data_IF_999771759437
#
_entry.id   IF_999771759437
#
_cell.length_a   1.000
_cell.length_b   1.000
_cell.length_c   1.000
_cell.angle_alpha   90.00
_cell.angle_beta   90.00
_cell.angle_gamma   90.00
#
_symmetry.space_group_name_H-M   'P 1'
#
loop_
_entity.id
_entity.type
_entity.pdbx_description
1 polymer ?
#
# COMPACT_ATOMS: atom_id res chain seq x y z
N UNK A 1 -15.68 -23.14 -23.32
CA UNK A 1 -14.48 -22.23 -23.63
C UNK A 1 -14.41 -20.84 -22.78
N UNK A 2 -15.77 -20.96 -22.17
CA UNK A 2 -15.74 -19.45 -20.80
C UNK A 2 -14.89 -19.88 -19.38
N UNK A 3 -14.27 -21.23 -19.25
CA UNK A 3 -13.23 -21.10 -17.86
C UNK A 3 -11.73 -21.60 -18.21
N UNK A 4 -11.19 -21.17 -19.63
CA UNK A 4 -9.81 -20.70 -20.12
C UNK A 4 -9.32 -19.22 -20.07
N UNK A 5 -10.72 -18.54 -19.88
CA UNK A 5 -10.67 -17.36 -19.77
C UNK A 5 -11.38 -16.63 -18.66
N UNK A 6 -11.58 -17.86 -17.41
CA UNK A 6 -11.45 -17.38 -16.49
C UNK A 6 -9.61 -17.46 -15.48
N UNK A 7 -9.03 -18.78 -15.83
CA UNK A 7 -7.76 -19.06 -15.63
C UNK A 7 -6.84 -17.79 -16.07
N UNK A 8 -7.08 -16.70 -17.24
CA UNK A 8 -5.76 -16.11 -17.93
C UNK A 8 -6.38 -14.88 -17.34
N UNK A 9 -6.60 -14.27 -16.10
CA UNK A 9 -7.20 -12.90 -15.53
C UNK A 9 -5.38 -13.27 -14.58
N UNK A 10 -4.33 -14.05 -15.30
CA UNK A 10 -3.08 -13.24 -14.43
C UNK A 10 -2.24 -12.06 -14.99
N UNK A 11 -2.64 -11.07 -14.36
CA UNK A 11 -1.89 -9.66 -14.41
C UNK A 11 -0.45 -10.00 -14.47
N UNK A 12 0.28 -10.44 -15.26
CA UNK A 12 2.09 -10.46 -15.63
C UNK A 12 2.54 -10.15 -14.32
N UNK A 13 1.96 -8.50 -14.22
CA UNK A 13 2.78 -7.55 -12.98
C UNK A 13 1.36 -6.87 -12.12
N UNK A 14 1.66 -6.98 -10.68
CA UNK A 14 0.71 -6.12 -10.24
C UNK A 14 1.93 -5.51 -8.51
N UNK A 15 1.87 -4.25 -9.18
CA UNK A 15 2.69 -3.57 -7.34
C UNK A 15 1.15 -2.60 -7.08
N UNK A 16 2.08 -2.53 -6.01
CA UNK A 16 1.37 -1.26 -5.21
C UNK A 16 2.26 -0.85 -3.64
N UNK A 17 2.45 0.37 -4.27
CA UNK A 17 3.57 1.06 -3.51
C UNK A 17 2.45 2.32 -2.70
N UNK A 18 2.84 2.30 -1.55
CA UNK A 18 2.39 3.58 -0.66
C UNK A 18 3.88 4.44 -0.01
N UNK A 19 3.85 5.38 0.19
CA UNK A 19 4.64 6.51 0.47
C UNK A 19 3.98 7.03 1.75
N UNK A 20 4.51 7.33 2.85
CA UNK A 20 3.93 7.49 4.13
C UNK A 20 4.58 9.26 4.37
N UNK A 21 3.95 10.14 5.24
CA UNK A 21 4.31 11.52 5.41
C UNK A 21 3.72 11.58 6.55
N UNK A 22 4.11 11.67 7.80
CA UNK A 22 3.45 12.07 8.92
C UNK A 22 3.87 13.57 9.06
N UNK A 23 2.71 14.05 10.05
CA UNK A 23 2.73 15.56 10.25
C UNK A 23 3.88 15.85 10.98
N UNK A 24 4.66 14.86 12.15
CA UNK A 24 5.70 14.71 12.93
C UNK A 24 7.19 14.46 12.07
N UNK A 25 7.13 14.90 11.29
CA UNK A 25 8.43 14.24 10.44
C UNK A 25 8.78 12.71 10.39
N UNK A 26 7.47 11.91 10.80
CA UNK A 26 7.65 10.75 10.33
C UNK A 26 7.59 10.34 9.13
N UNK A 27 8.51 9.43 8.12
CA UNK A 27 8.37 9.06 6.84
C UNK A 27 8.54 7.46 6.76
N UNK A 28 7.32 6.79 6.05
CA UNK A 28 7.74 5.63 5.55
C UNK A 28 6.88 5.21 4.47
N UNK A 29 7.19 3.91 4.11
CA UNK A 29 6.99 3.46 2.80
C UNK A 29 6.84 1.57 2.55
N UNK A 30 5.44 1.19 2.12
CA UNK A 30 5.65 0.17 1.47
C UNK A 30 5.60 0.00 0.11
N UNK A 31 6.05 -1.06 -0.73
CA UNK A 31 6.10 -1.68 -1.79
C UNK A 31 5.30 -3.43 -1.65
N UNK A 32 4.53 -3.31 -2.87
CA UNK A 32 3.99 -5.18 -2.36
C UNK A 32 3.89 -4.99 -3.88
N UNK A 33 4.58 -6.38 -4.66
CA UNK A 33 4.81 -6.38 -6.58
C UNK A 33 4.53 -7.83 -5.94
N UNK A 34 3.47 -8.45 -6.99
CA UNK A 34 3.10 -9.73 -7.07
C UNK A 34 2.93 -9.46 -8.81
N UNK A 35 3.44 -11.02 -9.38
CA UNK A 35 3.24 -11.23 -10.65
C UNK A 35 2.42 -13.11 -10.81
N UNK A 36 2.02 -12.97 -11.85
CA UNK A 36 1.28 -14.38 -12.27
C UNK A 36 0.53 -14.61 -11.08
N UNK A 37 -0.11 -14.13 -10.12
CA UNK A 37 -0.64 -14.40 -9.34
C UNK A 37 0.55 -14.80 -7.84
N UNK A 38 1.73 -14.32 -8.09
CA UNK A 38 3.22 -14.71 -6.75
C UNK A 38 3.49 -13.27 -6.35
N UNK A 39 3.67 -13.45 -4.88
CA UNK A 39 4.44 -12.51 -4.56
C UNK A 39 5.73 -12.31 -4.64
N UNK A 40 6.35 -11.67 -5.01
CA UNK A 40 7.55 -11.60 -5.37
C UNK A 40 8.64 -10.54 -4.64
N UNK A 41 8.04 -9.49 -3.96
CA UNK A 41 8.34 -8.62 -3.13
C UNK A 41 8.00 -7.50 -2.12
N UNK A 42 7.80 -7.81 -0.81
CA UNK A 42 7.48 -7.13 0.38
C UNK A 42 8.64 -6.23 0.59
N UNK A 43 8.81 -4.97 -0.37
CA UNK A 43 10.14 -4.02 0.29
C UNK A 43 9.12 -2.98 1.26
N UNK A 44 9.75 -2.47 1.80
CA UNK A 44 9.64 -1.05 2.70
C UNK A 44 10.63 -0.78 3.69
N UNK A 45 9.95 0.15 4.20
CA UNK A 45 10.83 0.47 5.57
C UNK A 45 10.06 2.05 6.21
N UNK A 46 10.80 2.16 7.41
CA UNK A 46 10.18 2.97 8.16
C UNK A 46 11.75 4.08 9.16
N UNK A 47 11.22 5.23 8.64
CA UNK A 47 12.25 6.36 8.52
C UNK A 47 11.99 7.10 9.55
N UNK A 48 12.86 6.91 10.47
CA UNK A 48 12.56 7.81 11.92
C UNK A 48 12.78 8.93 11.51
N UNK A 49 12.49 9.89 12.36
CA UNK A 49 12.90 11.52 12.72
C UNK A 49 14.13 11.40 12.85
N UNK A 50 14.58 10.81 13.73
CA UNK A 50 16.44 10.67 13.92
C UNK A 50 17.39 10.07 12.61
N UNK A 51 16.69 10.32 11.74
CA UNK A 51 17.64 9.90 10.32
C UNK A 51 17.41 8.49 9.99
N UNK A 52 17.48 7.40 11.08
CA UNK A 52 17.35 5.89 11.25
C UNK A 52 16.34 5.13 10.21
N UNK A 53 16.91 4.16 9.87
CA UNK A 53 15.70 3.48 8.51
C UNK A 53 16.03 2.24 8.92
N UNK A 54 14.59 1.37 9.26
CA UNK A 54 14.38 -0.06 9.88
C UNK A 54 13.33 -0.27 8.80
N UNK A 55 14.17 -1.40 8.12
CA UNK A 55 13.42 -2.50 6.76
C UNK A 55 12.73 -3.42 7.73
N UNK A 56 11.20 -3.39 6.58
CA UNK A 56 10.24 -4.21 7.09
C UNK A 56 10.99 -5.71 6.69
N UNK A 57 10.27 -6.50 7.66
CA UNK A 57 10.28 -8.21 7.90
C UNK A 57 9.58 -8.59 7.73
N UNK A 58 7.88 -8.21 7.42
CA UNK A 58 6.94 -8.66 7.74
C UNK A 58 5.77 -7.49 7.16
N UNK A 59 4.65 -7.84 6.68
CA UNK A 59 3.74 -6.92 6.36
C UNK A 59 2.36 -7.73 5.96
N UNK A 60 1.48 -7.09 5.81
CA UNK A 60 -0.33 -7.72 6.08
C UNK A 60 -0.78 -6.64 6.01
N UNK A 61 -1.95 -6.24 4.90
CA UNK A 61 -2.52 -5.51 4.55
C UNK A 61 -4.24 -5.92 4.22
N UNK A 62 -4.95 -5.30 5.11
CA UNK A 62 -6.34 -5.41 4.99
C UNK A 62 -7.27 -4.56 4.37
N UNK A 63 -8.07 -4.89 3.13
CA UNK A 63 -8.62 -4.00 2.53
C UNK A 63 -10.33 -4.23 3.07
N UNK A 64 -10.28 -3.07 4.14
CA UNK A 64 -11.44 -2.81 4.70
C UNK A 64 -13.03 -1.93 3.93
N UNK A 65 -12.19 -1.62 2.98
CA UNK A 65 -13.65 -0.99 1.72
C UNK A 65 -12.69 -1.31 0.29
N UNK A 66 -13.27 -1.45 -0.48
CA UNK A 66 -12.64 -1.41 -2.39
C UNK A 66 -13.95 -1.01 -3.10
N UNK A 67 -13.57 -0.11 -3.68
CA UNK A 67 -14.35 -0.02 -5.37
C UNK A 67 -14.03 -0.78 -6.45
N UNK A 68 -15.09 -0.84 -7.03
CA UNK A 68 -15.00 -1.06 -8.53
C UNK A 68 -14.29 -0.34 -9.67
N UNK A 69 -13.04 0.17 -9.73
CA UNK A 69 -13.02 1.29 -10.85
C UNK A 69 -12.93 0.55 -12.22
N UNK A 70 -13.64 1.46 -12.98
CA UNK A 70 -13.85 0.85 -14.21
C UNK A 70 -13.55 2.48 -15.20
N UNK A 71 -13.00 2.96 -16.06
CA UNK A 71 -12.43 3.94 -16.89
C UNK A 71 -11.70 4.10 -17.92
N UNK A 72 -11.65 5.42 -18.73
CA UNK A 72 -10.78 5.41 -19.55
C UNK A 72 -9.22 5.09 -19.35
N UNK A 73 -8.87 4.62 -19.69
CA UNK A 73 -7.24 3.83 -19.20
C UNK A 73 -7.01 2.67 -18.76
N UNK A 74 -7.55 2.27 -18.17
CA UNK A 74 -7.68 0.96 -17.93
C UNK A 74 -8.04 -0.48 -18.77
N UNK A 75 -6.78 -1.13 -18.80
CA UNK A 75 -7.45 -2.38 -20.03
C UNK A 75 -8.39 -3.37 -19.36
N UNK A 76 -8.94 -3.18 -17.99
CA UNK A 76 -9.62 -3.82 -17.14
C UNK A 76 -10.53 -3.23 -15.59
N UNK A 77 -11.28 -3.79 -15.47
CA UNK A 77 -12.05 -3.48 -14.65
C UNK A 77 -10.82 -3.89 -12.85
N UNK A 78 -10.54 -3.35 -12.35
CA UNK A 78 -9.60 -3.27 -10.89
C UNK A 78 -10.34 -2.92 -10.18
N UNK A 79 -10.03 -4.07 -8.78
CA UNK A 79 -10.71 -3.73 -7.62
C UNK A 79 -9.40 -2.62 -6.33
N UNK A 80 -9.77 -1.64 -5.78
CA UNK A 80 -9.03 -1.21 -6.02
C UNK A 80 -9.76 -0.25 -4.27
N UNK A 81 -8.99 -0.16 -3.67
CA UNK A 81 -9.24 0.20 -2.10
C UNK A 81 -9.42 2.12 -2.10
N UNK A 82 -10.49 1.90 -0.91
CA UNK A 82 -10.71 3.22 -0.31
C UNK A 82 -10.45 3.25 0.85
N UNK A 83 -10.50 2.23 1.91
CA UNK A 83 -9.83 2.12 3.14
C UNK A 83 -9.19 0.78 3.53
N UNK A 84 -7.87 0.37 4.00
CA UNK A 84 -7.33 -0.17 4.16
C UNK A 84 -6.44 -0.52 5.35
N UNK A 85 -6.01 -1.77 6.07
CA UNK A 85 -5.22 -1.66 7.28
C UNK A 85 -3.90 -1.74 7.14
N UNK A 86 -2.94 -1.51 7.45
CA UNK A 86 -1.52 -2.25 7.33
C UNK A 86 -0.74 -2.82 8.93
N UNK A 87 -0.43 -3.53 9.13
CA UNK A 87 0.30 -4.06 9.83
C UNK A 87 1.64 -4.21 9.44
N UNK A 88 2.85 -3.55 10.13
CA UNK A 88 4.14 -4.18 9.64
C UNK A 88 5.15 -4.49 10.93
N UNK A 89 5.64 -5.13 10.39
CA UNK A 89 7.29 -5.62 11.47
C UNK A 89 8.17 -4.93 11.00
N UNK A 90 9.09 -4.67 11.42
CA UNK A 90 10.62 -3.98 11.48
C UNK A 90 11.68 -4.15 12.10
N UNK A 91 12.25 -5.20 12.36
CA UNK A 91 13.34 -5.43 13.07
C UNK A 91 12.55 -5.82 14.75
N UNK A 92 12.90 -4.96 15.55
CA UNK A 92 11.61 -5.26 17.10
C UNK A 92 10.34 -4.24 17.23
N UNK A 93 10.81 -3.62 15.89
CA UNK A 93 9.55 -2.35 15.82
C UNK A 93 8.10 -2.92 15.44
N UNK A 94 6.87 -2.48 15.33
CA UNK A 94 5.73 -2.55 14.78
C UNK A 94 5.08 -1.37 14.22
N UNK A 95 4.29 -1.36 13.54
CA UNK A 95 3.86 -0.17 12.45
C UNK A 95 2.67 -0.68 12.37
N UNK A 96 1.45 0.18 13.25
CA UNK A 96 0.00 -0.35 12.33
C UNK A 96 -0.42 1.13 12.33
N UNK A 97 -1.36 0.95 10.83
CA UNK A 97 -2.00 1.99 10.33
C UNK A 97 -3.14 1.73 9.38
N UNK A 98 -4.03 2.84 9.38
CA UNK A 98 -5.47 3.03 8.79
C UNK A 98 -5.25 3.52 7.65
N UNK A 99 -5.34 3.67 6.39
CA UNK A 99 -5.27 4.51 5.02
C UNK A 99 -6.85 4.84 4.94
N UNK A 100 -6.90 5.73 4.54
CA UNK A 100 -8.41 6.67 3.72
C UNK A 100 -8.26 7.05 2.45
N UNK A 101 -8.28 7.02 1.33
CA UNK A 101 -7.94 7.74 0.11
C UNK A 101 -8.94 8.79 -0.17
N UNK A 102 -8.42 9.97 -0.23
CA UNK A 102 -9.38 11.21 -0.51
C UNK A 102 -9.73 11.50 -1.22
N UNK A 103 -8.63 11.16 -2.45
CA UNK A 103 -9.70 12.19 -3.83
C UNK A 103 -9.87 10.65 -4.87
N UNK A 104 -11.04 10.50 -5.98
CA UNK A 104 -10.75 10.00 -6.62
C UNK A 104 -9.24 9.53 -7.29
N UNK A 105 -9.07 8.25 -7.79
CA UNK A 105 -7.96 7.12 -7.95
C UNK A 105 -7.81 8.13 -9.46
N UNK A 106 -6.65 8.61 -9.70
CA UNK A 106 -5.99 9.07 -10.53
C UNK A 106 -5.56 8.33 -11.67
N UNK A 107 -5.87 8.46 -12.98
CA UNK A 107 -5.41 7.51 -14.26
C UNK A 107 -4.12 8.34 -14.74
N UNK A 108 -2.55 7.92 -14.52
CA UNK A 108 -1.82 8.63 -15.28
C UNK A 108 -1.38 7.54 -16.62
N UNK A 109 -1.76 6.42 -16.68
CA UNK A 109 -1.07 5.90 -17.87
C UNK A 109 -2.18 4.50 -17.96
N UNK A 110 -2.29 3.70 -19.05
CA UNK A 110 -3.52 2.65 -19.31
C UNK A 110 -3.13 1.98 -18.22
N UNK A 111 -2.00 1.29 -17.00
CA UNK A 111 -2.20 0.30 -16.60
C UNK A 111 -1.52 1.03 -15.21
N UNK A 112 -1.54 2.10 -15.10
CA UNK A 112 -0.97 2.74 -13.58
C UNK A 112 -2.07 4.10 -13.01
N UNK A 113 -2.04 3.60 -11.59
CA UNK A 113 -3.33 4.64 -10.88
C UNK A 113 -2.40 5.69 -9.86
N UNK A 114 -2.31 6.75 -9.66
CA UNK A 114 -2.25 7.37 -8.32
C UNK A 114 -3.14 7.84 -7.85
N UNK A 115 -2.90 7.68 -6.04
CA UNK A 115 -3.85 8.26 -4.98
C UNK A 115 -3.16 9.09 -3.97
N UNK A 116 -4.00 9.63 -3.30
CA UNK A 116 -3.59 10.34 -2.53
C UNK A 116 -4.70 9.58 -1.18
N UNK A 117 -3.61 9.58 0.15
CA UNK A 117 -4.57 9.34 1.55
C UNK A 117 -4.03 9.85 2.49
N UNK A 118 -4.83 9.88 3.54
CA UNK A 118 -4.83 10.29 4.70
C UNK A 118 -4.31 8.74 5.77
N UNK A 119 -3.72 8.47 6.61
CA UNK A 119 -3.43 7.76 7.36
C UNK A 119 -3.39 8.26 8.95
N UNK A 120 -4.06 7.33 10.24
CA UNK A 120 -3.32 7.56 11.38
C UNK A 120 -3.08 6.22 11.97
N UNK A 121 -1.97 5.70 12.55
CA UNK A 121 -1.91 4.67 13.20
C UNK A 121 -0.58 4.72 14.60
N UNK A 122 -0.27 3.81 15.03
CA UNK A 122 1.02 3.40 15.78
C UNK A 122 2.03 2.97 15.45
N UNK A 123 3.04 3.41 15.73
CA UNK A 123 4.36 2.89 16.30
C UNK A 123 5.30 2.68 17.48
N UNK A 124 5.36 1.22 17.26
CA UNK A 124 6.07 0.92 18.76
C UNK A 124 7.61 0.07 18.44
N UNK A 125 8.07 0.47 19.48
CA UNK A 125 9.60 -0.61 20.03
C UNK A 125 9.58 -0.53 20.99
N UNK A 126 10.51 -1.62 21.38
CA UNK A 126 10.43 -2.09 22.91
C UNK A 126 11.51 -0.96 23.55
N UNK A 127 10.83 -1.21 24.77
CA UNK A 127 11.43 -0.05 26.09
C UNK A 127 11.02 1.44 25.90
N UNK A 128 10.66 1.62 24.37
CA UNK A 128 9.99 3.10 24.42
C UNK A 128 8.24 2.83 24.31
N UNK A 129 8.14 3.96 24.51
CA UNK A 129 6.58 4.56 24.39
C UNK A 129 5.66 4.61 23.37
N UNK A 130 4.35 3.84 22.88
CA UNK A 130 3.98 3.49 22.08
C UNK A 130 3.48 5.22 21.59
N UNK A 131 4.03 5.68 20.15
CA UNK A 131 3.88 6.75 19.34
C UNK A 131 2.77 6.57 18.40
N UNK A 132 1.67 7.88 18.52
CA UNK A 132 0.38 7.96 17.91
C UNK A 132 1.03 8.78 16.56
N UNK A 133 0.60 8.23 15.25
CA UNK A 133 1.19 8.83 14.18
C UNK A 133 -0.18 8.95 13.38
N UNK A 134 -0.03 10.41 13.03
CA UNK A 134 -1.13 10.79 11.88
C UNK A 134 -0.42 11.25 10.11
N UNK A 135 -0.93 11.35 9.11
CA UNK A 135 -0.17 12.37 8.15
C UNK A 135 -1.17 11.87 6.87
N UNK A 136 -0.30 12.32 5.76
CA UNK A 136 -0.80 11.91 4.23
C UNK A 136 0.33 10.92 3.09
N UNK A 137 -0.27 10.35 2.31
CA UNK A 137 0.57 8.79 2.28
C UNK A 137 0.75 9.17 0.61
N UNK A 138 0.59 8.92 -0.37
CA UNK A 138 1.03 8.68 -1.65
C UNK A 138 1.15 7.33 -2.33
N UNK A 139 0.41 6.57 -3.08
CA UNK A 139 0.46 5.36 -3.33
C UNK A 139 0.28 5.30 -4.90
N UNK A 140 0.69 4.72 -5.80
CA UNK A 140 0.24 3.69 -6.58
C UNK A 140 0.29 2.56 -6.82
N UNK A 141 -0.27 1.99 -7.72
CA UNK A 141 -0.71 1.14 -8.34
C UNK A 141 -0.64 0.63 -9.81
N UNK A 142 -0.32 -0.28 -10.12
CA UNK A 142 -0.41 -0.83 -11.55
C UNK A 142 -0.51 -2.14 -11.40
N UNK A 143 -1.14 -2.13 -12.44
CA UNK A 143 -1.48 -4.00 -13.27
C UNK A 143 -1.57 -4.08 -14.54
N UNK A 144 -0.55 -4.54 -14.75
CA UNK A 144 -0.26 -5.51 -16.84
C UNK A 144 -0.44 -6.67 -16.78
#
# INVERSE_FOLDING_TARGET
MRWLQKLLRFALLRYHYNLLIGEDGWHGGIMLAQGVGIDFRNLGGIYLSDGSFKRLEAIEIEYAEVETLAGRGLAHTVTFPKRWIVRAQAEEATLEYRGTRESPAAHIARDMIYFDFRFTGTYREPGKRERFLNGHGYGEYVEM
#
